data_IF_430638266590
#
_entry.id   IF_430638266590
#
_cell.length_a   1.000
_cell.length_b   1.000
_cell.length_c   1.000
_cell.angle_alpha   90.00
_cell.angle_beta   90.00
_cell.angle_gamma   90.00
#
_symmetry.space_group_name_H-M   'P 1'
#
loop_
_entity.id
_entity.type
_entity.pdbx_description
1 polymer ?
#
# COMPACT_ATOMS: atom_id res chain seq x y z
N UNK A 1 2.26 -14.85 -9.76
CA UNK A 1 0.49 -15.02 -10.42
C UNK A 1 -0.21 -14.32 -9.15
N UNK A 2 -0.08 -15.32 -8.29
CA UNK A 2 -0.56 -15.17 -6.89
C UNK A 2 -0.97 -14.01 -6.41
N UNK A 3 0.52 -13.08 -6.16
CA UNK A 3 0.41 -12.15 -5.57
C UNK A 3 0.33 -10.92 -6.42
N UNK A 4 0.07 -10.95 -7.79
CA UNK A 4 -0.44 -10.02 -8.55
C UNK A 4 -2.01 -9.96 -8.14
N UNK A 5 -2.52 -11.12 -8.29
CA UNK A 5 -3.69 -11.02 -8.29
C UNK A 5 -4.29 -10.64 -6.86
N UNK A 6 -3.47 -10.88 -5.94
CA UNK A 6 -3.63 -10.91 -4.57
C UNK A 6 -3.69 -9.11 -4.17
N UNK A 7 -2.63 -8.70 -5.05
CA UNK A 7 -3.04 -7.11 -4.89
C UNK A 7 -3.61 -6.26 -5.76
N UNK A 8 -4.26 -6.97 -6.89
CA UNK A 8 -5.40 -6.46 -7.81
C UNK A 8 -6.83 -6.15 -6.74
N UNK A 9 -6.36 -7.53 -6.26
CA UNK A 9 -8.35 -7.94 -5.51
C UNK A 9 -8.58 -6.93 -4.23
N UNK A 10 -6.74 -6.81 -3.93
CA UNK A 10 -6.62 -6.01 -2.40
C UNK A 10 -7.14 -4.20 -2.30
N UNK A 11 -6.68 -4.02 -3.72
CA UNK A 11 -7.20 -2.57 -4.05
C UNK A 11 -8.07 -2.48 -4.22
N UNK A 12 -9.28 -3.34 -5.35
CA UNK A 12 -10.64 -3.22 -5.12
C UNK A 12 -11.46 -3.31 -4.13
N UNK A 13 -10.71 -4.20 -3.58
CA UNK A 13 -11.74 -4.62 -2.06
C UNK A 13 -11.35 -3.29 -0.99
N UNK A 14 -10.27 -2.98 -1.10
CA UNK A 14 -9.97 -1.63 0.02
C UNK A 14 -11.08 -0.41 -0.48
N UNK A 15 -10.94 -0.14 -1.60
CA UNK A 15 -11.54 0.79 -2.32
C UNK A 15 -13.23 0.63 -2.73
N UNK A 16 -13.76 -0.81 -2.23
CA UNK A 16 -15.12 -0.67 -1.80
C UNK A 16 -15.39 -0.94 -0.57
N UNK A 17 -14.19 -1.14 0.11
CA UNK A 17 -14.78 -0.66 1.82
C UNK A 17 -14.71 0.68 2.28
N UNK A 18 -13.64 1.83 1.78
CA UNK A 18 -14.00 2.49 1.91
C UNK A 18 -15.11 3.75 1.74
N UNK A 19 -15.73 3.13 0.28
CA UNK A 19 -16.61 2.96 -0.42
C UNK A 19 -18.03 3.12 0.64
N UNK A 20 -18.29 1.46 0.99
CA UNK A 20 -19.28 1.26 1.91
C UNK A 20 -19.61 1.37 3.46
N UNK A 21 -17.95 1.50 4.15
CA UNK A 21 -18.09 1.75 5.39
C UNK A 21 -16.80 2.47 6.30
N UNK A 22 -16.92 3.82 5.23
CA UNK A 22 -16.24 4.83 5.28
C UNK A 22 -15.20 4.45 7.42
N UNK A 23 -16.61 4.70 8.42
CA UNK A 23 -16.38 4.87 9.51
C UNK A 23 -15.66 3.61 10.10
N UNK A 24 -15.17 2.58 9.51
CA UNK A 24 -13.86 1.45 9.37
C UNK A 24 -12.85 2.06 9.12
N UNK A 25 -12.31 3.14 8.75
CA UNK A 25 -11.16 3.77 8.45
C UNK A 25 -9.90 3.06 8.95
N UNK A 26 -10.25 3.19 10.18
CA UNK A 26 -8.79 1.94 11.25
C UNK A 26 -8.25 1.10 10.79
N UNK A 27 -9.31 0.31 10.51
CA UNK A 27 -9.25 -1.35 9.95
C UNK A 27 -8.65 -1.28 8.07
N UNK A 28 -9.48 -0.69 7.33
CA UNK A 28 -9.21 -0.42 6.20
C UNK A 28 -7.93 0.47 5.91
N UNK A 29 -7.52 1.14 6.76
CA UNK A 29 -6.08 1.75 6.65
C UNK A 29 -5.31 0.13 6.76
N UNK A 30 -5.15 -0.32 7.96
CA UNK A 30 -3.93 -1.03 8.45
C UNK A 30 -4.22 -2.02 7.11
N UNK A 31 -5.49 -2.89 6.29
CA UNK A 31 -5.64 -3.25 4.93
C UNK A 31 -4.56 -2.90 4.02
N UNK A 32 -5.02 -1.20 3.82
CA UNK A 32 -3.92 0.00 2.64
C UNK A 32 -2.09 -0.59 3.34
N UNK A 33 -1.83 -0.33 5.15
CA UNK A 33 -0.80 -1.23 4.57
C UNK A 33 -0.03 -2.30 4.34
N UNK A 34 -1.10 -2.96 4.47
CA UNK A 34 -0.71 -4.79 3.31
C UNK A 34 -0.24 -4.56 2.25
N UNK A 35 -1.57 -3.65 1.62
CA UNK A 35 -1.44 -3.12 -0.17
C UNK A 35 0.01 -2.81 -0.70
N UNK A 36 0.52 -1.82 -0.11
CA UNK A 36 2.08 -1.56 0.10
C UNK A 36 3.02 -2.30 0.27
N UNK A 37 3.00 -3.37 1.29
CA UNK A 37 3.63 -4.63 1.65
C UNK A 37 3.56 -5.28 0.08
N UNK A 38 2.13 -5.83 -0.96
CA UNK A 38 1.74 -6.62 -2.00
C UNK A 38 2.57 -5.73 -3.24
N UNK A 39 2.41 -4.38 -3.00
CA UNK A 39 2.91 -3.84 -4.36
C UNK A 39 4.07 -4.23 -4.20
N UNK A 40 5.03 -3.71 -3.15
CA UNK A 40 6.72 -4.11 -3.40
C UNK A 40 7.52 -5.36 -4.07
N UNK A 41 6.37 -6.34 -2.78
CA UNK A 41 6.79 -7.56 -3.50
C UNK A 41 6.20 -7.87 -5.18
N UNK A 42 5.26 -7.10 -5.56
CA UNK A 42 4.40 -7.37 -6.92
C UNK A 42 5.62 -6.78 -8.15
N UNK A 43 6.54 -5.84 -7.55
CA UNK A 43 7.33 -4.55 -8.35
C UNK A 43 8.33 -5.64 -7.99
N UNK A 44 8.88 -6.52 -7.33
CA UNK A 44 10.34 -6.65 -7.27
C UNK A 44 10.49 -8.39 -7.92
N UNK A 45 8.95 -8.43 -7.79
CA UNK A 45 9.03 -10.42 -9.14
C UNK A 45 8.67 -9.68 -10.09
N UNK A 46 7.91 -8.57 -10.54
CA UNK A 46 7.31 -8.20 -11.85
C UNK A 46 7.93 -6.53 -12.84
N UNK A 47 8.56 -6.38 -11.57
CA UNK A 47 9.46 -4.72 -12.19
C UNK A 47 8.20 -3.76 -12.59
N UNK A 48 8.16 -3.58 -13.43
CA UNK A 48 7.44 -2.32 -14.00
C UNK A 48 5.78 -2.82 -14.45
N UNK A 49 5.57 -4.50 -14.20
CA UNK A 49 4.18 -4.92 -14.33
C UNK A 49 3.52 -4.24 -13.49
N UNK A 50 3.70 -3.55 -12.15
CA UNK A 50 3.36 -3.51 -10.75
C UNK A 50 2.39 -1.88 -11.56
N UNK A 51 2.97 -1.65 -12.33
CA UNK A 51 2.01 0.03 -12.78
C UNK A 51 1.27 -0.33 -13.56
N UNK A 52 1.16 -1.41 -14.12
CA UNK A 52 0.07 -2.53 -15.49
C UNK A 52 -1.01 -3.06 -14.33
N UNK A 53 -0.66 -3.80 -13.31
CA UNK A 53 -1.40 -4.44 -12.09
C UNK A 53 -2.40 -3.11 -11.32
N UNK A 54 -1.63 -1.97 -11.16
CA UNK A 54 -2.31 -0.90 -10.48
C UNK A 54 -3.48 -0.31 -11.44
N UNK A 55 -2.94 0.17 -12.77
CA UNK A 55 -4.06 0.58 -12.90
C UNK A 55 -5.40 -0.34 -13.66
N UNK A 56 -4.80 -1.27 -13.99
CA UNK A 56 -6.03 -2.56 -13.94
C UNK A 56 -6.91 -2.56 -13.00
N UNK A 57 -6.52 -2.77 -11.42
CA UNK A 57 -7.02 -2.66 -10.35
C UNK A 57 -7.85 -1.76 -10.00
N UNK A 58 -7.31 0.27 -10.58
CA UNK A 58 -7.90 1.14 -10.39
C UNK A 58 -9.33 1.56 -11.40
N UNK A 59 -8.63 0.81 -12.57
CA UNK A 59 -10.10 0.81 -13.72
C UNK A 59 -11.67 0.06 -13.39
N UNK A 60 -11.07 -1.38 -12.54
CA UNK A 60 -12.15 -2.06 -11.92
C UNK A 60 -12.50 -1.19 -10.59
N UNK A 61 -11.67 -0.61 -9.94
CA UNK A 61 -12.49 0.35 -8.74
C UNK A 61 -13.04 1.27 -9.14
N UNK A 62 -13.08 2.17 -10.03
CA UNK A 62 -13.98 2.81 -10.78
C UNK A 62 -14.89 2.16 -11.06
N UNK A 63 -15.19 1.00 -11.20
CA UNK A 63 -16.47 0.48 -11.70
C UNK A 63 -17.36 -0.03 -10.43
N UNK A 64 -16.62 -0.85 -9.58
CA UNK A 64 -17.02 -0.88 -8.40
C UNK A 64 -17.27 -0.04 -7.28
N UNK A 65 -16.56 1.22 -7.01
CA UNK A 65 -16.83 2.09 -6.19
C UNK A 65 -17.61 2.91 -6.34
N UNK A 66 -17.02 4.55 -5.26
CA UNK A 66 -17.55 5.33 -5.84
C UNK A 66 -16.45 6.36 -6.73
N UNK A 67 -16.69 7.11 -7.49
CA UNK A 67 -15.63 7.57 -8.64
C UNK A 67 -14.45 8.37 -8.16
N UNK A 68 -15.03 8.87 -7.19
CA UNK A 68 -13.70 10.29 -6.27
C UNK A 68 -13.31 9.53 -5.65
N UNK A 69 -13.48 8.18 -4.44
CA UNK A 69 -12.62 7.46 -4.02
C UNK A 69 -11.68 6.57 -4.97
N UNK A 70 -12.11 6.40 -5.80
CA UNK A 70 -11.53 5.71 -7.10
C UNK A 70 -10.00 6.31 -7.82
N UNK A 71 -10.79 7.37 -7.94
CA UNK A 71 -9.80 8.58 -8.23
C UNK A 71 -8.59 9.12 -7.38
N UNK A 72 -8.99 9.48 -6.19
CA UNK A 72 -8.00 9.83 -5.25
C UNK A 72 -7.27 8.72 -4.98
N UNK A 73 -7.64 7.40 -4.59
CA UNK A 73 -6.79 6.12 -4.35
C UNK A 73 -6.06 6.00 -5.82
N UNK A 74 -6.56 6.41 -7.16
CA UNK A 74 -5.42 6.20 -8.08
C UNK A 74 -4.19 6.77 -8.15
N UNK A 75 -4.73 8.37 -7.65
CA UNK A 75 -3.93 9.61 -7.55
C UNK A 75 -2.47 9.19 -6.49
N UNK A 76 -3.01 8.49 -5.45
CA UNK A 76 -2.40 8.59 -4.34
C UNK A 76 -1.67 7.36 -4.64
N UNK A 77 -1.93 6.34 -4.98
CA UNK A 77 -1.32 4.98 -5.46
C UNK A 77 -0.40 5.14 -6.79
N UNK A 78 -0.46 6.10 -7.68
CA UNK A 78 0.36 6.22 -8.60
C UNK A 78 1.13 7.15 -8.44
N UNK A 79 1.17 8.42 -7.24
CA UNK A 79 2.25 8.61 -6.50
C UNK A 79 3.56 8.09 -5.91
N UNK A 80 2.55 7.51 -4.93
CA UNK A 80 3.33 6.58 -3.81
C UNK A 80 4.25 5.20 -5.04
N UNK A 81 3.51 4.97 -5.76
CA UNK A 81 4.58 3.39 -6.67
C UNK A 81 5.52 4.51 -7.46
N UNK A 82 5.60 6.08 -7.55
CA UNK A 82 6.73 6.35 -8.54
C UNK A 82 7.75 6.59 -6.95
N UNK A 83 7.47 6.76 -6.04
CA UNK A 83 8.21 6.93 -4.88
C UNK A 83 9.09 5.53 -4.78
N UNK A 84 7.98 4.67 -4.42
CA UNK A 84 8.79 2.99 -4.34
C UNK A 84 9.59 2.78 -5.63
N UNK A 85 9.53 2.83 -7.11
CA UNK A 85 10.32 2.73 -8.12
C UNK A 85 11.32 3.95 -7.71
N UNK A 86 11.45 4.80 -6.86
CA UNK A 86 12.68 5.83 -7.06
C UNK A 86 13.74 5.07 -6.18
N UNK A 87 13.18 4.77 -4.44
CA UNK A 87 13.72 4.31 -3.72
C UNK A 87 14.04 2.80 -3.96
N UNK A 88 13.44 1.96 -4.82
CA UNK A 88 14.36 0.74 -5.22
C UNK A 88 15.23 0.66 -6.30
N UNK A 89 15.32 1.96 -7.08
CA UNK A 89 16.40 2.23 -8.04
C UNK A 89 17.55 3.00 -6.99
N UNK A 90 17.64 3.18 -6.33
CA UNK A 90 18.92 3.75 -5.60
C UNK A 90 19.41 3.62 -4.66
N UNK A 91 18.44 2.73 -3.25
CA UNK A 91 19.14 2.39 -2.37
C UNK A 91 19.55 0.63 -2.53
N UNK A 92 19.02 0.04 -3.51
CA UNK A 92 19.87 -1.49 -3.79
C UNK A 92 20.20 -2.60 -2.64
N UNK A 93 19.21 -2.19 -1.78
CA UNK A 93 19.54 -2.69 -0.34
C UNK A 93 18.83 -4.23 -0.10
N UNK A 94 18.87 -5.33 0.58
CA UNK A 94 17.71 -6.23 0.89
C UNK A 94 16.50 -5.78 1.20
N UNK A 95 15.55 -6.93 0.34
CA UNK A 95 14.10 -6.50 0.37
C UNK A 95 13.76 -6.07 1.82
N UNK A 96 13.97 -6.57 2.50
CA UNK A 96 14.07 -6.11 4.23
C UNK A 96 13.81 -4.56 4.81
N UNK A 97 14.83 -3.88 4.21
CA UNK A 97 15.10 -2.66 4.57
C UNK A 97 14.04 -1.86 3.11
N UNK A 98 14.47 -2.45 2.16
CA UNK A 98 13.32 -1.75 0.99
C UNK A 98 12.34 -1.44 1.98
N UNK A 99 11.62 -2.48 1.98
CA UNK A 99 9.85 -2.60 2.48
C UNK A 99 9.55 -1.39 3.36
N UNK A 100 10.72 -0.89 4.58
CA UNK A 100 10.11 -0.39 5.34
C UNK A 100 10.80 0.77 4.98
N UNK A 101 11.46 1.44 4.57
CA UNK A 101 11.84 2.43 3.77
C UNK A 101 10.88 3.05 2.62
N UNK A 102 10.77 2.35 1.77
CA UNK A 102 9.69 2.48 0.34
C UNK A 102 8.23 2.93 1.13
N UNK A 103 7.82 2.55 2.29
CA UNK A 103 6.33 2.49 3.08
C UNK A 103 6.37 3.50 4.13
N UNK A 104 7.92 3.61 4.59
CA UNK A 104 7.71 5.11 5.06
C UNK A 104 7.67 6.31 4.49
N UNK A 105 7.80 6.38 3.10
CA UNK A 105 8.19 7.73 2.33
C UNK A 105 6.57 7.46 1.87
N UNK A 106 5.93 6.57 1.47
CA UNK A 106 4.86 6.29 0.83
C UNK A 106 3.10 6.54 1.29
N UNK A 107 3.44 5.93 2.51
CA UNK A 107 2.08 5.84 3.28
C UNK A 107 1.53 7.66 3.94
N UNK A 108 2.57 8.57 4.43
CA UNK A 108 2.63 9.60 4.35
C UNK A 108 2.23 10.14 3.42
N UNK A 109 2.23 10.32 1.53
CA UNK A 109 1.75 10.73 0.64
C UNK A 109 1.03 10.39 0.32
N UNK A 110 0.64 8.99 0.52
CA UNK A 110 -0.59 8.50 0.20
C UNK A 110 -1.86 8.91 0.48
N UNK A 111 -1.36 9.11 2.30
CA UNK A 111 -2.73 9.36 3.12
C UNK A 111 -2.85 11.02 2.93
N UNK A 112 -2.00 11.48 2.88
CA UNK A 112 -2.21 13.21 2.37
C UNK A 112 -3.25 13.36 1.43
N UNK A 113 -2.73 12.67 0.16
CA UNK A 113 -3.18 13.13 -1.26
C UNK A 113 -4.46 12.23 -1.19
N UNK A 114 -4.69 11.23 -0.75
CA UNK A 114 -6.13 10.03 -0.38
C UNK A 114 -7.33 10.85 0.12
N UNK A 115 -6.79 11.53 1.44
CA UNK A 115 -7.70 11.99 2.29
C UNK A 115 -8.11 13.58 1.82
N UNK A 116 -6.63 14.51 1.75
CA UNK A 116 -6.91 15.24 0.47
C UNK A 116 -7.73 15.56 -0.68
N UNK A 117 -7.85 14.37 -1.21
CA UNK A 117 -8.64 14.57 -2.75
C UNK A 117 -10.39 14.42 -2.01
N UNK A 118 -10.78 13.52 -1.27
CA UNK A 118 -11.89 13.20 -0.69
C UNK A 118 -12.20 14.14 0.58
N UNK A 119 -11.73 15.21 0.69
CA UNK A 119 -11.91 16.19 1.35
C UNK A 119 -12.40 16.03 2.83
N UNK A 120 -12.08 15.02 3.48
CA UNK A 120 -11.60 14.26 4.97
C UNK A 120 -10.02 14.28 5.55
N UNK A 121 -9.83 15.79 5.22
CA UNK A 121 -8.31 15.98 5.85
C UNK A 121 -8.09 16.24 7.32
N UNK A 122 -8.57 15.71 8.05
CA UNK A 122 -8.70 15.85 9.52
C UNK A 122 -7.35 15.46 9.89
N UNK A 123 -6.59 15.93 11.48
CA UNK A 123 -5.30 15.51 12.03
C UNK A 123 -5.98 14.25 12.64
N UNK A 124 -7.05 13.89 12.78
CA UNK A 124 -7.52 12.78 13.49
C UNK A 124 -7.71 11.63 12.93
N UNK A 125 -7.97 11.94 11.63
CA UNK A 125 -8.05 10.81 10.62
C UNK A 125 -6.69 10.67 9.64
N UNK A 126 -5.63 11.41 9.60
CA UNK A 126 -4.61 11.00 9.27
C UNK A 126 -3.77 10.74 10.36
N UNK A 127 -3.85 10.98 11.44
CA UNK A 127 -3.20 10.58 12.41
C UNK A 127 -3.38 8.43 12.89
N UNK A 128 -5.02 8.24 12.57
CA UNK A 128 -5.42 6.86 12.69
C UNK A 128 -5.58 6.27 11.32
N UNK A 129 -5.09 6.71 10.33
CA UNK A 129 -5.24 6.27 9.11
C UNK A 129 -3.08 6.05 9.05
N UNK A 130 -2.81 6.80 9.30
CA UNK A 130 -0.89 6.86 9.05
C UNK A 130 -0.60 5.67 10.28
N UNK A 131 -1.17 5.91 11.46
CA UNK A 131 -1.23 4.58 12.22
C UNK A 131 -0.95 3.28 11.87
N UNK A 132 -2.62 3.23 11.39
CA UNK A 132 -2.70 1.89 10.98
C UNK A 132 -1.80 1.39 10.09
N UNK A 133 -1.73 1.89 9.06
CA UNK A 133 -1.30 1.49 7.58
C UNK A 133 0.36 1.43 8.43
N UNK A 134 0.90 2.11 9.12
CA UNK A 134 2.13 1.76 9.49
C UNK A 134 2.10 0.50 10.53
N UNK A 135 1.37 1.07 11.22
CA UNK A 135 1.01 -0.90 12.08
C UNK A 135 1.14 -2.03 11.37
N UNK A 136 0.45 -2.37 9.88
CA UNK A 136 0.10 -3.05 9.47
C UNK A 136 1.32 -3.85 8.57
N UNK A 137 2.14 -2.32 7.90
CA UNK A 137 3.57 -2.61 7.52
C UNK A 137 4.45 -3.04 8.26
N UNK A 138 4.59 -2.13 9.51
CA UNK A 138 5.52 -3.09 10.58
C UNK A 138 5.47 -4.24 11.10
N UNK A 139 3.90 -4.80 11.10
CA UNK A 139 3.80 -6.09 11.56
C UNK A 139 4.14 -7.08 10.54
N UNK A 140 4.12 -7.03 9.31
CA UNK A 140 4.98 -7.98 7.84
C UNK A 140 6.21 -7.63 8.11
N UNK A 141 7.12 -6.38 7.99
CA UNK A 141 8.38 -6.42 8.56
C UNK A 141 9.23 -7.33 9.50
N UNK A 142 8.33 -7.12 10.96
CA UNK A 142 8.43 -8.18 12.40
C UNK A 142 8.84 -9.49 11.55
N UNK A 143 7.69 -10.08 10.95
CA UNK A 143 7.47 -10.94 10.39
C UNK A 143 8.44 -11.81 9.44
N UNK A 144 8.71 -10.73 8.40
CA UNK A 144 9.66 -11.22 7.82
C UNK A 144 11.38 -10.99 8.72
N UNK A 145 11.35 -10.16 9.36
CA UNK A 145 12.96 -10.02 10.24
C UNK A 145 12.89 -11.14 10.72
N UNK A 146 11.86 -11.77 11.79
CA UNK A 146 12.15 -13.14 12.51
C UNK A 146 12.42 -14.01 11.69
N UNK A 147 11.79 -13.99 10.47
CA UNK A 147 11.76 -15.39 9.55
C UNK A 147 13.49 -15.26 9.09
N UNK A 148 13.82 -14.38 8.77
CA UNK A 148 15.32 -14.12 8.26
C UNK A 148 16.40 -14.42 9.64
N UNK A 149 16.14 -13.79 11.13
CA UNK A 149 17.01 -14.59 12.17
C UNK A 149 17.02 -16.06 12.53
N UNK A 150 15.89 -16.64 12.30
CA UNK A 150 15.18 -18.28 12.30
C UNK A 150 16.64 -19.26 10.96
N UNK A 151 15.91 -18.67 9.77
CA UNK A 151 17.05 -18.96 8.94
C UNK A 151 18.56 -18.88 9.23
N UNK A 152 18.97 -18.00 10.12
CA UNK A 152 20.69 -17.58 10.16
C UNK A 152 21.15 -18.42 11.34
N UNK A 153 19.92 -18.91 11.97
CA UNK A 153 20.44 -20.14 13.35
C UNK A 153 20.56 -21.53 12.65
N UNK A 154 19.71 -21.40 12.02
CA UNK A 154 20.19 -23.12 10.89
C UNK A 154 21.26 -23.31 10.00
N UNK A 155 21.48 -22.32 9.45
CA UNK A 155 23.19 -22.44 8.52
C UNK A 155 24.23 -22.53 9.30
#
# INVERSE_FOLDING_TARGET
MLFLIAYISSVVLINYAFSTAPHLDIIWSAWGGLVFVLRDMVQTRFGHGAIAAMLAALVLSYVTSDPSIALASATAFAVSECIDWLVFSITKRPLHDRLWISSALSIPLDTFIFFGMIDAFTPAVILTAMGSKFAGVTAVWLIMAWRLRKQAVVS
#
